data_IF_410264878344
#
_entry.id   IF_410264878344
#
_cell.length_a   1.000
_cell.length_b   1.000
_cell.length_c   1.000
_cell.angle_alpha   90.00
_cell.angle_beta   90.00
_cell.angle_gamma   90.00
#
_symmetry.space_group_name_H-M   'P 1'
#
loop_
_entity.id
_entity.type
_entity.pdbx_description
1 polymer ?
#
# COMPACT_ATOMS: atom_id res chain seq x y z
N UNK A 1 -4.85 9.73 34.05
CA UNK A 1 -5.11 8.56 32.95
C UNK A 1 -3.80 7.91 32.10
N UNK A 2 -4.26 6.50 32.72
CA UNK A 2 -3.42 6.05 31.19
C UNK A 2 -3.39 5.88 30.02
N UNK A 3 -2.32 6.51 29.42
CA UNK A 3 -2.73 7.00 27.95
C UNK A 3 -3.63 5.33 27.33
N UNK A 4 -3.95 5.49 26.54
CA UNK A 4 -4.94 4.13 25.84
C UNK A 4 -3.65 3.89 25.11
N UNK A 5 -3.73 2.32 24.50
CA UNK A 5 -2.57 2.10 23.85
C UNK A 5 -3.33 2.49 22.14
N UNK A 6 -2.16 2.78 21.02
CA UNK A 6 -2.44 2.65 19.99
C UNK A 6 -3.35 1.52 19.22
N UNK A 7 -4.34 1.88 18.43
CA UNK A 7 -5.31 0.94 17.92
C UNK A 7 -4.52 0.64 16.60
N UNK A 8 -3.96 -0.33 15.55
CA UNK A 8 -3.27 -0.32 14.44
C UNK A 8 -4.16 -1.24 13.47
N UNK A 9 -4.29 -1.28 12.64
CA UNK A 9 -5.35 -2.09 11.32
C UNK A 9 -4.30 -2.44 10.24
N UNK A 10 -3.56 -3.63 10.13
CA UNK A 10 -3.19 -3.68 9.18
C UNK A 10 -3.09 -5.04 8.34
N UNK A 11 -3.77 -4.71 7.27
CA UNK A 11 -3.69 -5.45 5.91
C UNK A 11 -2.51 -5.82 4.71
N UNK A 12 -2.69 -6.70 4.33
CA UNK A 12 -1.59 -6.62 2.83
C UNK A 12 -2.71 -7.26 1.03
N UNK A 13 -1.45 -7.29 0.28
CA UNK A 13 -2.06 -8.18 -1.08
C UNK A 13 -1.50 -9.06 -1.36
N UNK A 14 -0.51 -9.29 -0.92
CA UNK A 14 0.28 -10.58 -0.61
C UNK A 14 -0.35 -11.93 0.00
N UNK A 15 -1.33 -11.57 1.06
CA UNK A 15 -1.82 -12.66 1.75
C UNK A 15 -1.34 -12.85 3.25
N UNK A 16 -2.24 -13.37 4.10
CA UNK A 16 -1.88 -12.91 5.18
C UNK A 16 -0.41 -14.02 5.70
N UNK A 17 0.10 -14.95 4.66
CA UNK A 17 1.25 -15.58 5.17
C UNK A 17 2.56 -15.27 4.45
N UNK A 18 2.44 -14.01 3.65
CA UNK A 18 2.84 -13.22 3.68
C UNK A 18 4.28 -13.14 4.84
N UNK A 19 5.36 -12.75 4.13
CA UNK A 19 6.79 -12.09 4.89
C UNK A 19 6.59 -11.56 4.98
N UNK A 20 6.53 -10.19 3.97
CA UNK A 20 6.42 -9.15 3.99
C UNK A 20 5.36 -7.97 5.03
N UNK A 21 4.41 -8.97 5.46
CA UNK A 21 3.18 -8.90 6.50
C UNK A 21 3.64 -9.29 7.86
N UNK A 22 4.28 -10.24 8.14
CA UNK A 22 4.95 -10.84 9.31
C UNK A 22 5.86 -10.10 9.62
N UNK A 23 6.92 -9.46 9.19
CA UNK A 23 7.80 -8.37 9.22
C UNK A 23 7.21 -7.11 10.15
N UNK A 24 6.49 -7.12 8.59
CA UNK A 24 5.60 -5.75 9.36
C UNK A 24 4.99 -5.99 10.80
N UNK A 25 4.24 -6.84 10.83
CA UNK A 25 4.08 -7.36 12.51
C UNK A 25 5.08 -7.30 13.72
N UNK A 26 6.10 -7.51 12.99
CA UNK A 26 7.57 -8.00 14.03
C UNK A 26 8.10 -6.17 14.34
N UNK A 27 8.10 -5.49 13.49
CA UNK A 27 8.61 -4.20 13.53
C UNK A 27 7.41 -3.66 14.60
N UNK A 28 6.28 -3.71 13.93
CA UNK A 28 5.52 -2.65 15.22
C UNK A 28 4.56 -3.65 16.05
N UNK A 29 5.45 -4.59 16.96
CA UNK A 29 5.23 -5.01 18.18
C UNK A 29 5.69 -3.56 19.08
N UNK A 30 5.00 -3.65 20.33
CA UNK A 30 4.72 -3.08 21.31
C UNK A 30 4.21 -1.38 21.18
N UNK A 31 4.21 -1.18 19.94
CA UNK A 31 3.59 0.06 19.51
C UNK A 31 2.07 0.32 20.26
N UNK A 32 1.35 -0.57 19.92
CA UNK A 32 0.07 -0.95 20.23
C UNK A 32 -0.48 -1.88 20.49
N UNK A 33 -2.13 -2.16 20.08
CA UNK A 33 -2.83 -3.18 19.73
C UNK A 33 -2.94 -3.48 18.42
N UNK A 34 -2.53 -4.70 18.01
CA UNK A 34 -2.44 -5.06 16.01
C UNK A 34 -3.32 -5.98 16.34
N UNK A 35 -4.78 -5.07 15.13
CA UNK A 35 -5.38 -6.25 14.57
C UNK A 35 -4.99 -6.26 13.10
N UNK A 36 -4.84 -7.89 12.64
CA UNK A 36 -4.72 -7.76 11.14
C UNK A 36 -5.81 -8.37 10.69
N UNK A 37 -6.32 -8.23 8.92
CA UNK A 37 -7.28 -8.99 8.74
C UNK A 37 -6.69 -8.85 6.96
N UNK A 38 -6.19 -10.06 6.19
CA UNK A 38 -5.53 -10.12 5.22
C UNK A 38 -5.88 -10.88 4.30
N UNK A 39 -5.71 -11.11 3.07
CA UNK A 39 -6.37 -12.02 1.95
C UNK A 39 -5.85 -13.33 2.37
N UNK A 40 -6.38 -14.76 2.36
CA UNK A 40 -6.28 -15.52 2.37
C UNK A 40 -5.25 -16.14 1.16
N UNK A 41 -4.89 -15.48 0.32
CA UNK A 41 -3.72 -15.64 -1.09
C UNK A 41 -3.85 -14.59 -1.43
N UNK A 42 -2.46 -14.15 -2.35
CA UNK A 42 -1.69 -13.18 -3.32
C UNK A 42 -2.96 -12.40 -3.88
N UNK A 43 -3.23 -11.50 -3.71
CA UNK A 43 -4.17 -10.29 -4.81
C UNK A 43 -3.42 -9.54 -5.42
N UNK A 44 -2.31 -9.42 -6.18
CA UNK A 44 -0.78 -8.78 -7.18
C UNK A 44 -1.86 -8.10 -7.93
N UNK A 45 -1.87 -6.53 -8.20
CA UNK A 45 -2.80 -5.81 -9.17
C UNK A 45 -4.00 -5.41 -8.94
N UNK A 46 -5.05 -6.19 -7.41
CA UNK A 46 -6.28 -5.91 -7.47
C UNK A 46 -6.77 -4.31 -7.20
N UNK A 47 -5.71 -3.78 -6.98
CA UNK A 47 -5.81 -2.12 -6.64
C UNK A 47 -6.84 -1.98 -5.72
N UNK A 48 -8.01 -0.82 -6.46
CA UNK A 48 -9.12 -1.25 -5.25
C UNK A 48 -10.45 -1.83 -5.57
N UNK A 49 -9.85 -2.74 -5.85
CA UNK A 49 -11.13 -3.88 -6.32
C UNK A 49 -11.88 -4.18 -4.76
N UNK A 50 -12.97 -4.37 -5.02
CA UNK A 50 -13.89 -5.10 -4.03
C UNK A 50 -15.00 -5.90 -4.39
N UNK A 51 -14.97 -7.25 -3.87
CA UNK A 51 -16.22 -8.03 -4.17
C UNK A 51 -17.41 -7.63 -3.54
N UNK A 52 -18.62 -7.31 -4.75
CA UNK A 52 -19.34 -7.29 -5.15
C UNK A 52 -20.91 -8.23 -5.25
N UNK A 53 -20.11 -9.61 -5.88
CA UNK A 53 -21.01 -10.47 -6.68
C UNK A 53 -20.73 -12.30 -5.60
N UNK A 54 -19.85 -12.06 -4.32
CA UNK A 54 -20.04 -12.89 -3.27
C UNK A 54 -19.75 -12.91 -2.34
N UNK A 55 -20.20 -13.90 -1.31
CA UNK A 55 -20.25 -13.21 0.22
C UNK A 55 -18.74 -13.23 1.06
N UNK A 56 -18.33 -12.55 1.15
CA UNK A 56 -16.83 -12.69 2.03
C UNK A 56 -16.85 -13.03 3.34
N UNK A 57 -15.81 -14.10 3.56
CA UNK A 57 -15.06 -14.76 4.93
C UNK A 57 -14.69 -14.52 5.59
N UNK A 58 -14.26 -14.20 6.53
CA UNK A 58 -13.20 -14.18 7.67
C UNK A 58 -13.30 -14.93 8.99
N UNK A 59 -11.99 -15.69 9.13
CA UNK A 59 -11.16 -16.46 10.41
C UNK A 59 -10.38 -16.02 11.23
N UNK A 60 -10.42 -16.43 12.44
CA UNK A 60 -9.17 -15.83 13.16
C UNK A 60 -8.04 -17.17 13.01
N UNK A 61 -6.94 -16.89 12.77
CA UNK A 61 -6.01 -17.65 12.73
C UNK A 61 -5.00 -17.48 13.55
N UNK A 62 -4.67 -16.49 14.66
CA UNK A 62 -3.65 -16.36 15.44
C UNK A 62 -4.45 -15.28 16.24
N UNK A 63 -3.91 -15.47 18.30
CA UNK A 63 -4.09 -14.73 18.62
C UNK A 63 -3.27 -14.06 19.98
N UNK A 64 -2.70 -13.20 20.56
CA UNK A 64 -1.96 -13.33 21.38
C UNK A 64 -2.10 -12.14 21.94
N UNK A 65 -1.31 -11.50 23.23
CA UNK A 65 -1.18 -10.04 23.86
C UNK A 65 -2.16 -9.01 23.43
N UNK A 66 -1.58 -9.05 22.10
CA UNK A 66 -1.88 -7.38 21.38
C UNK A 66 -1.39 -7.61 20.10
N UNK A 67 -2.33 -9.01 19.66
CA UNK A 67 -2.15 -9.24 18.46
C UNK A 67 -3.37 -10.29 18.30
N UNK A 68 -4.43 -10.00 17.10
CA UNK A 68 -5.30 -10.67 16.44
C UNK A 68 -4.82 -10.68 15.10
N UNK A 69 -4.59 -12.05 14.08
CA UNK A 69 -4.68 -12.06 12.97
C UNK A 69 -5.87 -13.06 12.24
N UNK A 70 -6.99 -12.61 11.15
CA UNK A 70 -8.03 -12.77 10.62
C UNK A 70 -7.15 -12.78 9.40
N UNK A 71 -7.64 -14.04 8.74
CA UNK A 71 -7.46 -14.40 6.85
C UNK A 71 -8.89 -14.10 6.23
N UNK A 72 -8.78 -13.48 5.05
CA UNK A 72 -10.36 -13.59 4.76
C UNK A 72 -10.25 -13.87 3.00
N UNK A 73 -11.80 -14.11 2.95
CA UNK A 73 -11.38 -14.59 1.41
C UNK A 73 -11.71 -13.16 0.51
N UNK A 74 -11.90 -12.32 0.87
CA UNK A 74 -12.00 -11.03 -0.18
C UNK A 74 -10.72 -10.42 -0.43
N UNK A 75 -10.71 -9.14 -1.21
CA UNK A 75 -9.92 -8.45 -1.87
C UNK A 75 -8.95 -7.47 -0.80
N UNK A 76 -7.35 -6.99 -0.78
CA UNK A 76 -7.40 -6.37 0.15
C UNK A 76 -8.20 -4.97 0.87
N UNK A 77 -9.14 -4.53 -0.21
CA UNK A 77 -10.07 -3.51 0.40
C UNK A 77 -11.19 -4.07 1.20
N UNK A 78 -11.03 -5.48 0.82
CA UNK A 78 -12.97 -6.27 1.68
C UNK A 78 -12.10 -6.55 2.87
N UNK A 79 -10.85 -6.67 3.23
CA UNK A 79 -10.40 -6.68 4.35
C UNK A 79 -10.11 -5.82 5.50
N UNK A 80 -9.94 -4.56 4.90
CA UNK A 80 -10.47 -3.41 5.66
C UNK A 80 -11.60 -3.35 5.89
N UNK A 81 -12.92 -3.03 4.80
CA UNK A 81 -13.98 -2.99 5.31
C UNK A 81 -14.44 -3.45 6.24
N UNK A 82 -14.01 -5.19 6.17
CA UNK A 82 -14.70 -6.14 7.04
C UNK A 82 -14.49 -5.77 8.42
N UNK A 83 -13.06 -5.44 8.83
CA UNK A 83 -12.01 -5.40 9.73
C UNK A 83 -12.93 -4.48 10.38
N UNK A 84 -13.11 -3.31 9.84
CA UNK A 84 -13.41 -2.11 10.80
C UNK A 84 -15.05 -2.13 10.95
N UNK A 85 -15.86 -3.13 10.03
CA UNK A 85 -16.63 -3.10 10.41
C UNK A 85 -17.40 -4.53 11.62
N UNK A 86 -16.26 -5.36 11.66
CA UNK A 86 -16.96 -6.65 12.48
C UNK A 86 -15.64 -6.68 13.76
N UNK A 87 -14.44 -6.78 13.61
CA UNK A 87 -13.30 -6.87 14.61
C UNK A 87 -12.83 -5.95 15.34
N UNK A 88 -12.64 -5.29 14.81
CA UNK A 88 -11.81 -3.51 15.13
C UNK A 88 -13.09 -3.29 16.31
N UNK A 89 -12.69 -3.52 17.66
CA UNK A 89 -13.74 -3.12 18.61
C UNK A 89 -13.84 -1.34 18.74
N UNK A 90 -12.40 -0.32 18.34
CA UNK A 90 -13.07 1.14 18.25
C UNK A 90 -12.23 1.55 16.74
N UNK A 91 -12.32 2.46 16.51
CA UNK A 91 -11.93 3.05 15.25
C UNK A 91 -10.22 3.39 15.80
N UNK A 92 -9.30 2.68 14.66
CA UNK A 92 -7.83 2.36 14.74
C UNK A 92 -7.60 3.90 14.85
N UNK A 93 -6.39 3.76 15.47
CA UNK A 93 -5.61 5.02 15.29
C UNK A 93 -5.05 5.57 13.66
N UNK A 94 -4.72 4.32 13.22
CA UNK A 94 -4.20 3.99 11.89
C UNK A 94 -3.99 2.91 11.23
N UNK A 95 -4.57 3.16 9.97
CA UNK A 95 -4.18 2.24 8.72
C UNK A 95 -3.08 1.48 8.13
N UNK A 96 -2.73 0.71 8.29
CA UNK A 96 -0.88 0.64 7.43
C UNK A 96 -1.15 -0.63 6.58
N UNK A 97 -0.89 -0.94 5.35
CA UNK A 97 -0.92 -1.56 4.20
C UNK A 97 0.91 -2.20 3.85
N UNK A 98 1.39 -3.83 3.55
CA UNK A 98 2.34 -3.72 3.24
C UNK A 98 2.77 -5.01 4.35
N UNK A 99 4.41 -4.95 4.60
CA UNK A 99 5.40 -4.87 3.60
C UNK A 99 4.91 -5.32 2.10
N UNK A 100 4.47 -4.93 0.91
CA UNK A 100 4.68 -4.74 0.08
C UNK A 100 6.09 -5.84 -1.13
N UNK A 101 6.01 -6.75 -1.61
CA UNK A 101 6.88 -7.75 -1.94
C UNK A 101 6.95 -6.56 -3.23
N UNK A 102 7.76 -5.63 -3.81
CA UNK A 102 7.83 -4.84 -5.32
C UNK A 102 7.32 -3.37 -4.71
N UNK A 103 8.11 -2.22 -5.77
CA UNK A 103 7.53 -1.10 -5.09
C UNK A 103 6.03 -0.72 -5.48
N UNK A 104 5.71 0.49 -4.91
CA UNK A 104 4.50 0.97 -5.58
C UNK A 104 4.61 2.26 -5.77
N UNK A 105 5.74 2.81 -6.27
CA UNK A 105 6.20 3.95 -7.11
C UNK A 105 5.48 4.60 -8.44
N UNK A 106 5.56 5.82 -8.53
CA UNK A 106 5.18 6.09 -9.66
C UNK A 106 3.66 5.97 -10.14
N UNK A 107 3.80 5.20 -11.49
CA UNK A 107 1.82 5.15 -11.50
C UNK A 107 1.51 3.59 -10.72
N UNK A 108 2.85 3.22 -10.49
CA UNK A 108 2.31 1.34 -9.99
C UNK A 108 1.33 1.56 -8.35
N UNK A 109 1.42 2.73 -7.77
CA UNK A 109 0.42 3.19 -6.82
C UNK A 109 -1.01 2.97 -7.45
N UNK A 110 -1.54 2.91 -8.71
CA UNK A 110 -2.76 3.39 -9.27
C UNK A 110 -3.28 1.42 -9.27
N UNK A 111 -2.24 0.19 -9.36
CA UNK A 111 -2.76 -1.23 -9.40
C UNK A 111 -2.25 -1.88 -8.19
N UNK A 112 -2.09 -1.18 -7.45
CA UNK A 112 -1.53 -1.54 -5.91
C UNK A 112 -2.71 -1.69 -5.24
N UNK A 113 -2.49 -2.88 -5.03
CA UNK A 113 -3.69 -3.85 -3.63
C UNK A 113 -3.51 -3.48 -2.32
N UNK A 114 -1.97 -2.87 -2.02
CA UNK A 114 -1.00 -2.81 -0.94
C UNK A 114 -1.74 -0.84 -0.79
N UNK A 115 -1.61 -0.06 -1.81
CA UNK A 115 -2.19 1.09 -1.72
C UNK A 115 -3.71 0.84 -1.76
N UNK A 116 -4.62 0.57 -1.71
CA UNK A 116 -6.13 -0.12 -2.07
C UNK A 116 -6.24 0.05 -0.57
N UNK A 117 -5.73 -0.67 0.48
CA UNK A 117 -5.53 -0.53 2.07
C UNK A 117 -5.85 0.80 2.10
N UNK A 118 -4.45 1.50 1.63
CA UNK A 118 -4.05 2.69 2.72
C UNK A 118 -5.15 3.64 2.27
N UNK A 119 -5.65 3.49 0.86
CA UNK A 119 -6.62 4.27 0.37
C UNK A 119 -8.04 4.48 0.80
N UNK A 120 -8.47 3.31 0.95
CA UNK A 120 -9.39 2.35 2.08
C UNK A 120 -9.75 3.45 3.24
N UNK A 121 -8.44 2.93 4.22
CA UNK A 121 -8.37 3.44 5.51
C UNK A 121 -8.37 5.25 5.46
N UNK A 122 -7.84 5.90 4.53
CA UNK A 122 -7.50 7.24 4.38
C UNK A 122 -9.56 7.92 3.83
N UNK A 123 -9.77 6.91 3.21
CA UNK A 123 -11.65 7.36 2.66
C UNK A 123 -12.45 7.32 4.36
N UNK A 124 -11.64 6.08 5.18
CA UNK A 124 -12.99 6.17 6.38
C UNK A 124 -12.25 7.33 7.49
N UNK A 125 -11.10 8.55 7.07
CA UNK A 125 -10.98 9.20 7.56
C UNK A 125 -10.12 9.14 8.51
N UNK A 126 -8.96 7.50 8.43
CA UNK A 126 -8.00 7.08 9.46
C UNK A 126 -6.69 7.73 8.65
N UNK A 127 -5.79 7.97 9.18
CA UNK A 127 -4.58 8.48 8.80
C UNK A 127 -4.27 6.85 8.59
N UNK A 128 -3.60 6.52 7.00
CA UNK A 128 -2.88 6.04 6.67
C UNK A 128 -1.82 5.50 5.58
N UNK A 129 -0.91 4.46 6.05
CA UNK A 129 0.53 4.34 5.05
C UNK A 129 0.48 2.97 4.76
N UNK A 130 1.21 3.40 3.41
CA UNK A 130 1.65 1.81 2.42
C UNK A 130 3.14 1.51 2.61
N UNK A 131 3.73 0.55 2.85
CA UNK A 131 5.06 0.10 2.72
C UNK A 131 5.20 -0.58 1.84
N UNK A 132 6.08 -0.39 0.79
CA UNK A 132 6.56 -1.54 -0.22
C UNK A 132 8.22 -1.54 -0.43
N UNK A 133 8.72 -2.55 -0.21
CA UNK A 133 10.22 -2.49 -0.73
C UNK A 133 10.32 -3.24 -2.36
N UNK A 134 11.43 -2.58 -2.92
CA UNK A 134 11.47 -2.83 -4.42
C UNK A 134 12.59 -3.61 -4.19
N UNK A 135 11.52 -5.34 -3.79
CA UNK A 135 12.38 -6.37 -4.54
C UNK A 135 10.85 -7.53 -4.14
N UNK A 136 10.62 -8.19 -5.16
CA UNK A 136 9.95 -9.14 -6.15
C UNK A 136 10.03 -10.51 -5.17
N UNK A 137 11.10 -10.97 -4.75
CA UNK A 137 11.32 -12.08 -4.17
C UNK A 137 10.67 -12.48 -3.15
N UNK A 138 10.43 -13.68 -2.90
CA UNK A 138 9.98 -14.16 -1.66
C UNK A 138 10.29 -14.31 -0.35
N UNK A 139 11.93 -14.66 -0.73
CA UNK A 139 13.07 -14.61 0.34
C UNK A 139 13.37 -13.00 0.75
N UNK A 140 12.95 -12.23 0.03
CA UNK A 140 13.12 -10.36 0.43
C UNK A 140 14.20 -10.14 1.84
N UNK A 141 14.75 -8.95 1.90
CA UNK A 141 15.34 -9.07 3.46
C UNK A 141 14.33 -7.65 3.60
N UNK A 142 13.29 -7.75 4.79
CA UNK A 142 13.17 -6.38 5.00
C UNK A 142 13.57 -5.71 6.53
N UNK A 143 14.50 -6.42 6.81
CA UNK A 143 15.39 -5.36 7.86
C UNK A 143 16.14 -4.14 8.22
N UNK A 144 16.20 -3.95 6.96
CA UNK A 144 16.70 -2.26 6.57
C UNK A 144 15.47 -1.35 7.11
N UNK A 145 14.57 -1.88 6.28
CA UNK A 145 13.41 -1.00 6.46
C UNK A 145 12.36 -1.12 7.97
N UNK A 146 12.86 -1.92 9.04
CA UNK A 146 11.70 -1.78 9.90
C UNK A 146 12.18 -0.88 10.60
N UNK A 147 13.48 -0.07 10.93
CA UNK A 147 13.66 0.95 12.02
C UNK A 147 12.61 2.26 11.50
N UNK A 148 12.78 2.61 9.94
CA UNK A 148 12.66 3.05 9.35
C UNK A 148 10.58 3.06 9.27
N UNK A 149 10.05 2.39 9.23
CA UNK A 149 8.80 1.87 9.39
C UNK A 149 7.97 2.41 10.73
N UNK A 150 9.00 1.94 11.79
CA UNK A 150 8.31 2.09 13.13
C UNK A 150 8.55 3.56 13.69
N UNK A 151 9.74 4.18 12.78
CA UNK A 151 9.67 5.53 13.09
C UNK A 151 9.19 6.70 12.55
N UNK A 152 8.52 6.15 11.03
CA UNK A 152 7.53 6.44 9.94
C UNK A 152 6.16 6.40 11.11
N UNK A 153 5.82 5.37 11.81
CA UNK A 153 4.56 5.09 12.00
C UNK A 153 4.83 6.12 13.39
N UNK A 154 5.29 5.48 14.51
CA UNK A 154 5.57 6.63 15.06
C UNK A 154 4.97 8.38 15.15
N UNK A 155 5.65 8.76 13.78
CA UNK A 155 5.47 10.18 13.69
C UNK A 155 3.89 10.18 13.26
N UNK A 156 3.14 9.35 12.80
CA UNK A 156 2.00 9.33 12.24
C UNK A 156 1.09 9.58 13.33
N UNK A 157 0.76 8.49 14.43
CA UNK A 157 0.49 7.86 15.38
C UNK A 157 0.53 9.63 16.46
N UNK A 158 1.51 10.16 16.03
CA UNK A 158 1.89 11.28 16.82
C UNK A 158 0.97 12.79 16.04
N UNK A 159 1.03 12.70 15.08
CA UNK A 159 0.93 14.07 14.53
C UNK A 159 -0.15 14.03 13.51
N UNK A 160 -0.60 12.58 13.78
CA UNK A 160 -2.17 12.06 12.11
C UNK A 160 -1.85 12.63 11.33
N UNK A 161 -2.43 12.83 10.12
CA UNK A 161 -2.34 12.70 8.51
C UNK A 161 -3.80 13.90 8.29
N UNK A 162 -3.73 14.50 7.72
CA UNK A 162 -4.91 15.73 6.80
C UNK A 162 -5.92 14.59 6.31
N UNK A 163 -6.63 15.63 7.05
CA UNK A 163 -8.17 14.45 5.97
C UNK A 163 -8.01 14.13 4.23
N UNK A 164 -8.17 13.10 3.91
CA UNK A 164 -8.10 12.74 2.08
C UNK A 164 -6.24 12.78 2.01
N UNK A 165 -5.71 12.58 2.83
CA UNK A 165 -4.01 12.38 2.61
C UNK A 165 -4.13 10.96 3.28
N UNK A 166 -3.12 10.04 2.43
CA UNK A 166 -2.49 8.82 2.97
C UNK A 166 -0.97 9.01 2.75
N UNK A 167 -0.06 8.41 3.10
CA UNK A 167 1.69 8.23 2.94
C UNK A 167 1.65 6.57 1.74
N UNK A 168 2.54 7.04 0.72
CA UNK A 168 3.16 6.28 0.20
C UNK A 168 4.77 5.73 -0.16
N UNK A 169 5.05 4.96 0.98
CA UNK A 169 6.46 4.51 1.64
C UNK A 169 6.99 3.55 0.75
N UNK A 170 8.01 3.93 -0.09
CA UNK A 170 8.70 2.65 -0.62
C UNK A 170 10.53 2.63 -0.14
N UNK A 171 10.83 1.53 -0.47
CA UNK A 171 12.37 1.30 0.13
C UNK A 171 13.23 0.35 -0.97
N UNK A 172 14.44 1.30 -1.15
CA UNK A 172 15.14 0.56 -2.25
C UNK A 172 15.68 -0.79 -1.89
N UNK A 173 16.21 -2.15 -2.40
CA UNK A 173 16.16 -3.02 -2.08
C UNK A 173 17.92 -2.86 -1.71
N UNK A 174 18.33 -2.29 -0.31
CA UNK A 174 19.79 -2.21 -0.37
C UNK A 174 19.75 -1.93 0.96
N UNK A 175 20.79 -2.94 2.03
CA UNK A 175 20.99 -3.34 3.54
C UNK A 175 21.40 -1.42 3.88
N UNK A 176 21.64 -0.75 3.10
CA UNK A 176 22.30 0.86 3.63
C UNK A 176 21.57 1.88 2.97
N UNK A 177 21.09 2.05 3.76
CA UNK A 177 19.70 3.33 3.44
C UNK A 177 20.21 4.77 3.75
N UNK A 178 20.26 5.64 2.75
CA UNK A 178 20.91 7.11 2.96
C UNK A 178 20.16 8.16 4.00
N UNK A 179 19.30 7.76 4.13
CA UNK A 179 17.58 8.36 4.84
C UNK A 179 16.72 8.44 4.12
N UNK A 180 15.66 9.44 4.67
CA UNK A 180 14.14 9.70 3.69
C UNK A 180 14.19 10.78 3.00
N UNK A 181 13.35 10.91 1.85
CA UNK A 181 13.39 11.45 1.02
C UNK A 181 11.63 12.12 0.68
N UNK A 182 11.14 13.17 1.05
CA UNK A 182 9.82 13.74 0.61
C UNK A 182 9.77 14.06 -0.79
N UNK A 183 9.11 12.92 -1.15
CA UNK A 183 9.53 13.00 -2.73
C UNK A 183 7.47 13.15 -3.34
N UNK A 184 7.53 13.40 -4.61
CA UNK A 184 6.24 13.42 -5.28
C UNK A 184 6.53 12.36 -6.11
N UNK A 185 5.33 11.81 -6.42
CA UNK A 185 4.94 10.55 -7.65
C UNK A 185 6.03 10.81 -9.17
N UNK A 186 6.85 9.88 -9.66
CA UNK A 186 7.98 10.11 -11.15
C UNK A 186 6.48 10.03 -12.09
N UNK A 187 6.90 10.94 -12.93
CA UNK A 187 5.68 11.35 -14.07
C UNK A 187 6.79 10.11 -15.15
N UNK A 188 5.75 8.96 -15.34
CA UNK A 188 6.44 8.19 -16.45
C UNK A 188 4.84 6.96 -16.90
N UNK A 189 5.75 5.66 -17.76
CA UNK A 189 4.40 4.91 -18.30
C UNK A 189 5.03 3.32 -18.46
N UNK A 190 3.97 2.59 -18.15
CA UNK A 190 4.78 1.02 -18.53
C UNK A 190 4.47 0.82 -20.18
N UNK A 191 5.54 0.25 -20.95
CA UNK A 191 5.76 0.16 -22.17
C UNK A 191 6.22 -1.12 -22.23
N UNK A 192 5.83 -1.76 -23.35
CA UNK A 192 6.08 -3.44 -23.84
C UNK A 192 5.20 -4.27 -23.04
N UNK A 193 4.27 -4.19 -22.63
CA UNK A 193 3.90 -4.36 -21.65
C UNK A 193 3.24 -5.99 -21.82
N UNK A 194 3.13 -6.07 -22.90
CA UNK A 194 2.68 -7.64 -23.66
C UNK A 194 3.56 -8.89 -24.30
N UNK A 195 4.08 -9.62 -23.83
CA UNK A 195 4.87 -10.50 -24.09
C UNK A 195 3.70 -11.94 -24.75
N UNK A 196 3.80 -12.33 -26.29
CA UNK A 196 3.57 -13.15 -26.69
C UNK A 196 3.67 -14.49 -26.91
N UNK A 197 3.02 -15.65 -26.17
CA UNK A 197 3.82 -16.63 -26.45
C UNK A 197 2.85 -17.94 -26.89
N UNK A 198 2.97 -18.92 -27.57
CA UNK A 198 2.29 -19.88 -28.52
C UNK A 198 1.97 -20.83 -27.19
N UNK A 199 0.69 -21.65 -27.39
CA UNK A 199 0.27 -22.67 -26.06
C UNK A 199 0.80 -24.07 -26.62
N UNK A 200 1.23 -24.85 -26.29
CA UNK A 200 1.85 -26.26 -27.16
C UNK A 200 0.71 -27.20 -27.90
N UNK A 201 -0.38 -27.04 -27.40
CA UNK A 201 -1.83 -27.21 -27.75
C UNK A 201 -2.54 -26.22 -28.92
N UNK A 202 -1.46 -25.45 -29.71
CA UNK A 202 -2.20 -24.17 -30.29
C UNK A 202 -2.85 -23.41 -29.69
N UNK A 203 -2.91 -21.96 -30.10
CA UNK A 203 -3.47 -20.88 -29.59
C UNK A 203 -2.54 -19.94 -28.85
N UNK A 204 -2.50 -18.72 -28.71
CA UNK A 204 -1.76 -18.14 -28.28
C UNK A 204 -1.98 -17.21 -26.81
N UNK A 205 -0.88 -17.12 -26.21
CA UNK A 205 -1.50 -16.29 -25.16
C UNK A 205 -0.40 -15.26 -24.06
N UNK A 206 -0.95 -14.65 -23.79
CA UNK A 206 0.31 -13.02 -23.48
C UNK A 206 0.19 -13.14 -22.10
N UNK A 207 1.33 -12.67 -22.08
CA UNK A 207 1.93 -12.27 -20.39
C UNK A 207 2.04 -11.11 -20.00
N UNK A 208 1.74 -10.31 -18.88
CA UNK A 208 1.74 -8.99 -18.68
C UNK A 208 3.29 -9.10 -18.06
N UNK A 209 3.62 -8.37 -18.70
CA UNK A 209 5.42 -8.01 -18.67
C UNK A 209 5.77 -6.56 -18.76
N UNK A 210 6.75 -5.91 -19.08
CA UNK A 210 6.59 -4.57 -19.37
C UNK A 210 7.89 -4.22 -18.86
N UNK A 211 8.83 -2.34 -19.13
CA UNK A 211 9.38 -1.62 -18.45
C UNK A 211 8.83 -0.32 -18.23
N UNK A 212 9.46 -0.21 -17.34
CA UNK A 212 8.78 1.64 -16.49
C UNK A 212 9.44 2.25 -17.20
N UNK A 213 9.01 3.52 -18.65
CA UNK A 213 9.57 4.50 -19.22
C UNK A 213 9.61 5.61 -18.45
N UNK A 214 10.74 5.89 -17.80
CA UNK A 214 10.61 7.40 -16.42
C UNK A 214 10.77 8.56 -17.50
N UNK A 215 10.19 9.17 -17.82
CA UNK A 215 9.73 10.60 -19.00
C UNK A 215 10.89 11.85 -17.93
N UNK A 216 11.53 11.91 -16.78
CA UNK A 216 12.43 12.73 -15.93
C UNK A 216 13.11 11.91 -15.18
N UNK A 217 14.22 11.02 -15.66
CA UNK A 217 15.25 10.41 -14.52
C UNK A 217 15.73 11.30 -13.79
N UNK A 218 16.22 12.72 -14.11
CA UNK A 218 16.90 13.44 -13.45
C UNK A 218 15.96 14.41 -12.62
N UNK A 219 15.11 14.01 -12.28
CA UNK A 219 14.06 15.11 -10.84
C UNK A 219 14.09 14.38 -10.03
N UNK A 220 15.04 15.07 -9.28
CA UNK A 220 15.35 14.93 -7.52
C UNK A 220 14.51 14.88 -6.48
N UNK A 221 13.62 15.40 -7.10
CA UNK A 221 12.03 15.53 -5.99
C UNK A 221 11.08 14.23 -6.24
N UNK A 222 11.53 13.27 -7.15
CA UNK A 222 10.82 12.06 -7.48
C UNK A 222 10.98 11.26 -6.85
N UNK A 223 10.29 10.23 -6.51
CA UNK A 223 10.43 8.92 -5.61
C UNK A 223 11.22 7.74 -6.31
N UNK A 224 11.21 7.61 -7.83
CA UNK A 224 12.05 6.87 -8.88
C UNK A 224 13.26 7.28 -8.66
N UNK A 225 14.11 8.63 -8.38
CA UNK A 225 15.02 9.26 -8.17
C UNK A 225 15.04 9.12 -6.84
N UNK A 226 14.88 8.96 -6.14
CA UNK A 226 15.16 8.76 -4.68
C UNK A 226 15.02 7.42 -4.63
N UNK A 227 14.55 6.76 -4.90
CA UNK A 227 15.21 5.06 -4.71
C UNK A 227 16.42 4.30 -5.31
N UNK A 228 15.95 4.88 -6.63
CA UNK A 228 17.45 4.69 -7.49
C UNK A 228 18.70 5.00 -7.13
N UNK A 229 18.88 6.29 -5.85
CA UNK A 229 20.03 6.72 -4.67
C UNK A 229 20.36 6.41 -3.68
N UNK A 230 19.55 5.12 -3.13
CA UNK A 230 18.94 4.58 -1.93
C UNK A 230 18.60 5.06 -0.96
N UNK A 231 17.44 6.00 -1.13
CA UNK A 231 16.91 6.98 -0.11
C UNK A 231 15.09 6.39 -0.11
N UNK A 232 15.06 5.71 1.05
CA UNK A 232 13.38 6.18 1.37
C UNK A 232 12.50 7.15 0.59
N UNK A 233 11.85 6.65 -0.11
CA UNK A 233 11.09 7.80 -0.81
C UNK A 233 9.76 7.68 0.00
N UNK A 234 9.19 8.61 0.86
CA UNK A 234 7.70 8.87 1.01
C UNK A 234 6.62 9.89 0.28
N UNK A 235 5.96 9.59 -0.42
CA UNK A 235 5.06 10.06 -1.20
C UNK A 235 4.08 10.54 -0.49
N UNK A 236 3.29 12.16 0.08
CA UNK A 236 1.93 11.76 0.31
C UNK A 236 1.01 11.77 -1.00
N UNK A 237 -0.01 10.83 -0.54
CA UNK A 237 -0.68 10.48 -1.63
C UNK A 237 -2.28 11.25 -1.45
N UNK A 238 -2.97 11.79 -2.27
CA UNK A 238 -4.18 12.27 -2.39
C UNK A 238 -5.10 11.48 -2.53
N UNK A 239 -6.40 11.56 -1.83
CA UNK A 239 -7.45 10.47 -2.36
C UNK A 239 -8.58 11.18 -3.17
N UNK A 240 -8.42 12.44 -3.51
CA UNK A 240 -9.33 13.20 -4.46
C UNK A 240 -8.74 13.72 -5.49
N UNK A 241 -9.05 12.85 -6.51
CA UNK A 241 -8.16 12.75 -7.59
C UNK A 241 -8.93 13.81 -8.74
N UNK A 242 -9.78 15.32 -8.21
CA UNK A 242 -10.91 16.34 -9.10
C UNK A 242 -9.06 16.90 -9.56
N UNK A 243 -8.97 17.67 -10.96
CA UNK A 243 -8.06 18.32 -11.55
C UNK A 243 -8.56 19.61 -11.12
N UNK A 244 -8.52 20.55 -9.92
CA UNK A 244 -9.01 21.44 -9.90
C UNK A 244 -9.15 22.61 -10.65
N UNK A 245 -7.30 22.57 -11.36
CA UNK A 245 -7.19 23.70 -12.01
C UNK A 245 -8.11 23.43 -13.53
N UNK A 246 -8.30 22.02 -14.04
CA UNK A 246 -9.07 22.13 -15.50
C UNK A 246 -10.75 22.60 -15.46
N UNK A 247 -11.30 22.45 -14.30
CA UNK A 247 -12.70 22.85 -13.58
C UNK A 247 -13.02 24.34 -14.87
N UNK A 248 -12.26 25.33 -14.21
CA UNK A 248 -12.90 26.20 -14.96
C UNK A 248 -12.31 26.55 -16.49
N UNK A 249 -11.24 25.61 -16.71
CA UNK A 249 -11.21 25.59 -18.70
C UNK A 249 -12.45 24.67 -19.18
N UNK A 250 -12.91 23.70 -18.43
CA UNK A 250 -14.19 22.76 -18.89
C UNK A 250 -15.34 23.85 -18.60
N UNK A 251 -15.40 24.48 -17.97
CA UNK A 251 -16.62 25.99 -18.27
C UNK A 251 -16.69 25.91 -19.37
N UNK A 252 -15.50 26.55 -19.66
CA UNK A 252 -15.61 27.30 -21.17
C UNK A 252 -15.94 26.53 -22.33
N UNK A 253 -16.03 25.30 -22.47
CA UNK A 253 -16.31 24.58 -23.36
C UNK A 253 -17.61 24.00 -23.94
N UNK A 254 -18.73 25.29 -22.83
CA UNK A 254 -20.75 24.97 -23.11
C UNK A 254 -20.64 23.77 -22.53
N UNK A 255 -20.64 22.85 -21.92
CA UNK A 255 -20.73 21.67 -21.36
C UNK A 255 -22.27 21.83 -20.32
N UNK A 256 -22.31 22.98 -19.63
CA UNK A 256 -23.10 22.91 -18.48
C UNK A 256 -24.29 23.18 -19.81
N UNK A 257 -25.49 22.39 -19.72
CA UNK A 257 -27.40 22.58 -20.11
C UNK A 257 -27.75 23.20 -19.42
#
# INVERSE_FOLDING_TARGET
>A
MKKEKPSILLSNDDGVEAKGLNELIRGLRGMGEIIVMAPDGPRSGASGAITSEHPVKYYKVREEEDLTVYKCTGTPVDCVKLALHTVVPRRPDVVIGGINHGDNSSVNVHYSGTMGVVIEGCLKGISSIGYSLCNHFADADFSSSLPYIRRITEQVLEHGLPLGICLNVNFPDTASLKGVRICRQTNGAWINEWKRSLHPRGGEYFWLTGEFDNYEPEAEDSDHWALGHGYVAVTPTQIDVTAYGMMNELKNWNLEV
#
